data_IF_379180858598
#
_entry.id   IF_379180858598
#
_cell.length_a   1.000
_cell.length_b   1.000
_cell.length_c   1.000
_cell.angle_alpha   90.00
_cell.angle_beta   90.00
_cell.angle_gamma   90.00
#
_symmetry.space_group_name_H-M   'P 1'
#
loop_
_entity.id
_entity.type
_entity.pdbx_description
1 polymer ?
#
# COMPACT_ATOMS: atom_id res chain seq x y z
N UNK A 1 3.68 14.68 10.51
CA UNK A 1 3.43 13.86 9.51
C UNK A 1 2.29 13.22 10.33
N UNK A 2 0.95 13.63 9.65
CA UNK A 2 -0.49 12.68 10.23
C UNK A 2 -0.09 11.72 9.80
N UNK A 3 -0.50 10.22 10.59
CA UNK A 3 -1.08 9.06 9.94
C UNK A 3 -2.15 8.78 8.73
N UNK A 4 -2.10 8.31 7.76
CA UNK A 4 -2.89 8.32 6.69
C UNK A 4 -4.21 7.32 7.21
N UNK A 5 -5.34 7.57 7.29
CA UNK A 5 -6.53 6.83 7.79
C UNK A 5 -6.74 5.46 6.88
N UNK A 6 -5.92 5.57 5.60
CA UNK A 6 -6.13 3.93 5.00
C UNK A 6 -5.30 3.26 5.57
N UNK A 7 -4.95 2.51 6.46
CA UNK A 7 -4.19 2.19 6.98
C UNK A 7 -4.84 1.65 7.65
N UNK A 8 -5.74 1.96 9.14
CA UNK A 8 -6.88 1.83 9.95
C UNK A 8 -8.18 1.41 8.53
N UNK A 9 -8.18 1.88 7.31
CA UNK A 9 -9.67 1.40 6.64
C UNK A 9 -8.76 0.11 6.18
N UNK A 10 -7.49 -0.25 5.51
CA UNK A 10 -7.09 -1.62 5.49
C UNK A 10 -7.32 -2.86 6.10
N UNK A 11 -6.66 -2.59 7.77
CA UNK A 11 -6.63 -2.79 8.68
C UNK A 11 -8.19 -4.00 9.27
N UNK A 12 -9.31 -2.43 8.87
CA UNK A 12 -10.29 -3.06 9.10
C UNK A 12 -10.90 -4.42 8.15
N UNK A 13 -10.43 -3.94 6.79
CA UNK A 13 -10.76 -4.59 5.52
C UNK A 13 -10.27 -6.26 5.28
N UNK A 14 -9.04 -6.31 6.23
CA UNK A 14 -8.28 -7.03 6.37
C UNK A 14 -8.37 -7.94 7.56
N UNK A 15 -8.94 -7.64 8.47
CA UNK A 15 -9.80 -7.65 10.12
C UNK A 15 -8.62 -9.22 10.81
N UNK A 16 -8.59 -10.18 10.71
CA UNK A 16 -8.18 -11.22 11.70
C UNK A 16 -6.97 -11.81 10.77
N UNK A 17 -6.88 -11.76 9.37
CA UNK A 17 -5.79 -12.50 8.50
C UNK A 17 -4.55 -12.09 8.71
N UNK A 18 -3.60 -13.38 8.74
CA UNK A 18 -2.28 -12.97 9.14
C UNK A 18 -1.85 -11.99 7.58
N UNK A 19 -1.28 -11.17 8.00
CA UNK A 19 -0.73 -9.87 7.19
C UNK A 19 0.42 -9.37 8.09
N UNK A 20 1.20 -8.90 6.71
CA UNK A 20 2.66 -7.87 7.31
C UNK A 20 2.59 -6.79 6.21
N UNK A 21 2.53 -5.71 6.89
CA UNK A 21 2.72 -4.23 6.39
C UNK A 21 4.06 -3.94 6.32
N UNK A 22 4.60 -3.19 5.28
CA UNK A 22 6.23 -2.62 5.09
C UNK A 22 5.88 -0.89 6.06
N UNK A 23 6.47 -0.72 7.04
CA UNK A 23 5.85 0.17 7.66
C UNK A 23 7.01 1.48 7.42
N UNK A 24 7.05 2.43 7.24
CA UNK A 24 7.98 3.93 7.70
C UNK A 24 9.20 4.07 8.67
N UNK A 25 10.09 4.02 9.07
CA UNK A 25 10.30 4.34 10.37
C UNK A 25 10.09 4.97 10.88
N UNK A 26 9.89 5.95 10.53
CA UNK A 26 9.06 7.20 11.18
C UNK A 26 7.77 7.40 11.81
N UNK A 27 7.11 6.05 11.10
CA UNK A 27 5.74 5.65 11.78
C UNK A 27 6.36 5.15 13.42
N UNK A 28 7.16 4.87 13.87
CA UNK A 28 7.65 4.14 15.37
C UNK A 28 7.80 5.73 16.21
N UNK A 29 7.71 6.69 15.65
CA UNK A 29 7.75 8.27 16.25
C UNK A 29 6.21 8.35 16.72
N UNK A 30 5.06 7.76 16.45
CA UNK A 30 3.87 8.27 16.90
C UNK A 30 3.29 6.64 17.67
N UNK A 31 3.32 7.12 18.80
CA UNK A 31 3.11 6.16 19.96
C UNK A 31 1.91 4.88 19.55
N UNK A 32 1.03 5.16 19.73
CA UNK A 32 -0.28 4.33 18.94
C UNK A 32 0.43 3.02 17.62
N UNK A 33 0.80 3.72 16.86
CA UNK A 33 1.07 3.37 15.55
C UNK A 33 2.40 2.50 15.76
N UNK A 34 2.96 2.85 16.86
CA UNK A 34 4.66 2.10 17.46
C UNK A 34 3.98 1.09 17.71
N UNK A 35 3.43 0.38 18.86
CA UNK A 35 2.68 -0.50 19.52
C UNK A 35 1.74 -1.40 18.39
N UNK A 36 0.99 -1.09 17.47
CA UNK A 36 0.04 -1.55 16.39
C UNK A 36 1.57 -2.21 15.77
N UNK A 37 2.74 -1.70 15.48
CA UNK A 37 3.70 -2.08 14.33
C UNK A 37 4.44 -3.18 15.26
N UNK A 38 4.49 -3.18 16.28
CA UNK A 38 5.37 -3.94 17.40
C UNK A 38 4.47 -5.42 17.53
N UNK A 39 3.14 -4.97 18.03
CA UNK A 39 2.06 -5.82 17.87
C UNK A 39 1.82 -7.05 17.08
N UNK A 40 1.79 -6.17 15.82
CA UNK A 40 1.91 -7.57 14.49
C UNK A 40 2.74 -7.56 13.88
N UNK A 41 4.21 -7.33 14.31
CA UNK A 41 5.00 -8.48 13.86
C UNK A 41 5.69 -7.30 12.20
N UNK A 42 5.20 -6.07 12.05
CA UNK A 42 5.25 -5.62 10.61
C UNK A 42 7.40 -4.85 10.93
N UNK A 43 7.75 -4.59 9.86
CA UNK A 43 9.12 -4.49 9.92
C UNK A 43 8.75 -2.89 9.09
N UNK A 44 9.99 -2.62 9.77
CA UNK A 44 9.95 -1.03 9.39
C UNK A 44 11.53 -0.83 8.54
N UNK A 45 11.12 -0.01 7.66
CA UNK A 45 12.04 0.29 6.30
C UNK A 45 12.26 1.33 6.37
N UNK A 46 13.51 1.62 6.22
CA UNK A 46 14.58 2.55 6.29
C UNK A 46 14.86 2.77 4.87
N UNK A 47 14.52 3.82 3.92
CA UNK A 47 14.88 4.00 2.64
C UNK A 47 16.14 4.73 2.18
N UNK A 48 16.69 5.10 3.02
CA UNK A 48 17.81 6.00 2.73
C UNK A 48 19.18 4.77 3.29
N UNK A 49 18.94 3.50 3.63
CA UNK A 49 19.63 2.63 3.62
C UNK A 49 19.72 1.53 3.13
N UNK A 50 20.39 1.04 1.88
CA UNK A 50 19.94 -0.15 0.94
C UNK A 50 19.93 -1.56 1.74
N UNK A 51 21.25 -1.43 3.03
CA UNK A 51 21.33 -2.49 3.36
C UNK A 51 20.23 -2.64 4.47
N UNK A 52 19.12 -2.44 4.94
CA UNK A 52 17.72 -1.94 5.47
C UNK A 52 16.65 -2.66 4.17
N UNK A 53 16.83 -1.59 3.04
CA UNK A 53 16.19 -2.10 1.81
C UNK A 53 15.83 -3.45 1.73
N UNK A 54 17.06 -4.10 1.55
CA UNK A 54 17.52 -5.31 1.42
C UNK A 54 17.11 -6.71 2.53
N UNK A 55 17.79 -6.16 3.97
CA UNK A 55 16.90 -6.44 5.04
C UNK A 55 15.68 -7.02 4.66
N UNK A 56 14.62 -5.80 4.47
CA UNK A 56 13.36 -5.57 4.35
C UNK A 56 12.64 -6.78 3.38
N UNK A 57 13.60 -6.84 2.21
CA UNK A 57 13.09 -7.66 0.81
C UNK A 57 13.00 -8.93 0.96
N UNK A 58 14.53 -9.47 1.96
CA UNK A 58 14.50 -10.97 2.60
C UNK A 58 13.41 -10.92 3.32
N UNK A 59 13.17 -10.36 4.72
CA UNK A 59 12.31 -10.75 5.02
C UNK A 59 10.80 -11.30 4.78
N UNK A 60 10.23 -9.75 3.31
CA UNK A 60 9.20 -10.18 2.72
C UNK A 60 9.22 -11.13 2.10
N UNK A 61 10.16 -11.93 1.51
CA UNK A 61 10.19 -13.40 0.92
C UNK A 61 9.64 -13.82 2.28
N UNK A 62 10.57 -14.40 2.83
CA UNK A 62 10.34 -15.06 4.08
C UNK A 62 8.81 -15.36 4.31
N UNK A 63 8.21 -13.78 4.91
CA UNK A 63 6.81 -13.89 5.20
C UNK A 63 5.86 -14.46 3.99
N UNK A 64 6.06 -14.18 3.24
CA UNK A 64 5.31 -14.79 1.97
C UNK A 64 5.74 -16.48 1.62
N UNK A 65 6.53 -17.23 1.63
CA UNK A 65 7.14 -18.56 2.05
C UNK A 65 6.54 -19.07 3.05
N UNK A 66 5.92 -17.96 4.35
CA UNK A 66 5.38 -18.67 5.65
C UNK A 66 3.92 -18.62 5.58
N UNK A 67 3.09 -18.40 4.36
CA UNK A 67 1.92 -17.89 4.18
C UNK A 67 0.89 -16.47 4.38
N UNK A 68 2.36 -15.67 5.12
CA UNK A 68 1.89 -14.27 5.43
C UNK A 68 0.85 -13.67 4.31
N UNK A 69 0.06 -12.64 4.22
CA UNK A 69 0.11 -11.94 3.11
C UNK A 69 0.87 -10.30 3.12
N UNK A 70 1.00 -10.33 2.35
CA UNK A 70 2.00 -8.68 2.49
C UNK A 70 0.73 -7.43 1.51
N UNK A 71 0.43 -6.81 2.44
CA UNK A 71 0.11 -5.69 2.12
C UNK A 71 1.37 -4.37 2.11
N UNK A 72 1.03 -3.62 0.72
CA UNK A 72 1.94 -2.62 0.38
C UNK A 72 1.00 -1.36 -0.54
N UNK A 73 1.65 -0.38 -0.44
CA UNK A 73 1.46 0.64 -0.77
C UNK A 73 2.31 0.96 -1.76
N UNK A 74 2.57 0.58 -3.00
CA UNK A 74 3.16 0.85 -3.77
C UNK A 74 3.80 2.41 -4.41
N UNK A 75 3.28 2.90 -4.51
CA UNK A 75 3.68 4.32 -4.54
C UNK A 75 4.38 4.89 -3.50
N UNK A 76 4.45 4.21 -2.41
CA UNK A 76 5.36 4.66 -1.22
C UNK A 76 5.43 6.18 -0.25
N UNK A 77 4.74 7.34 -1.18
CA UNK A 77 4.32 8.16 -0.84
C UNK A 77 2.80 8.61 -0.44
N UNK A 78 2.49 9.79 -0.08
CA UNK A 78 0.74 9.91 0.56
C UNK A 78 0.85 11.23 -1.17
N UNK A 79 -0.22 10.23 -1.92
CA UNK A 79 -0.87 11.65 -2.82
C UNK A 79 -1.52 12.65 -2.36
N UNK A 80 -0.93 14.05 -2.78
CA UNK A 80 -1.31 15.29 -2.30
C UNK A 80 -2.46 15.38 -2.72
N UNK A 81 -2.86 14.98 -3.75
CA UNK A 81 -3.80 15.25 -4.44
C UNK A 81 -5.04 14.56 -4.93
N UNK A 82 -4.75 13.19 -3.96
CA UNK A 82 -5.74 11.83 -4.33
C UNK A 82 -5.91 11.04 -5.68
N UNK A 83 -4.85 11.47 -7.11
CA UNK A 83 -4.52 11.00 -8.07
C UNK A 83 -3.48 9.45 -7.15
N UNK A 84 -3.40 8.78 -8.51
CA UNK A 84 -3.03 7.67 -8.03
C UNK A 84 -1.34 7.94 -8.92
N UNK A 85 -0.08 7.84 -8.12
CA UNK A 85 1.18 8.00 -9.01
C UNK A 85 1.72 6.59 -9.52
N UNK A 86 2.96 6.85 -9.96
CA UNK A 86 4.24 5.51 -10.43
C UNK A 86 4.50 4.78 -9.09
N UNK A 87 4.32 3.78 -9.55
CA UNK A 87 4.43 2.71 -8.74
C UNK A 87 5.67 1.46 -8.53
N UNK A 88 6.35 1.72 -7.21
CA UNK A 88 8.05 1.23 -7.40
C UNK A 88 7.70 -0.63 -7.21
N UNK A 89 8.38 -1.22 -8.04
CA UNK A 89 9.03 -2.70 -8.71
C UNK A 89 8.90 -3.62 -7.54
N UNK A 90 9.32 -3.17 -6.14
CA UNK A 90 9.99 -3.57 -4.83
C UNK A 90 9.07 -4.73 -4.72
N UNK A 91 7.60 -4.62 -4.21
CA UNK A 91 6.26 -5.25 -3.80
C UNK A 91 6.14 -6.75 -4.86
N UNK A 92 6.62 -6.58 -6.28
CA UNK A 92 6.38 -6.83 -7.63
C UNK A 92 6.99 -7.60 -7.89
N UNK A 93 8.65 -7.52 -7.54
CA UNK A 93 9.42 -8.55 -7.29
C UNK A 93 9.36 -9.75 -6.32
N UNK A 94 9.38 -9.22 -5.06
CA UNK A 94 8.99 -9.99 -4.05
C UNK A 94 7.56 -10.95 -4.35
N UNK A 95 6.94 -11.09 -4.69
CA UNK A 95 5.50 -11.74 -5.19
C UNK A 95 5.82 -12.83 -6.34
N UNK A 96 6.35 -12.41 -7.11
CA UNK A 96 7.10 -13.02 -8.53
C UNK A 96 8.18 -14.36 -8.10
N UNK A 97 8.88 -13.78 -7.42
CA UNK A 97 10.27 -14.67 -6.40
C UNK A 97 9.66 -15.81 -5.79
N UNK A 98 8.41 -15.81 -4.89
CA UNK A 98 7.97 -16.93 -4.34
C UNK A 98 6.77 -17.65 -5.24
N UNK A 99 5.91 -16.34 -6.66
CA UNK A 99 5.08 -17.25 -7.39
C UNK A 99 3.85 -16.84 -6.34
N UNK A 100 3.60 -16.17 -5.53
CA UNK A 100 2.51 -15.52 -5.04
C UNK A 100 1.34 -14.35 -5.73
N UNK A 101 0.13 -14.61 -5.71
CA UNK A 101 -0.46 -13.98 -6.94
C UNK A 101 -0.44 -12.46 -6.03
N UNK A 102 -0.71 -11.70 -6.88
CA UNK A 102 -0.99 -10.15 -6.23
C UNK A 102 -2.68 -9.76 -6.43
N UNK A 103 -3.35 -9.03 -5.25
CA UNK A 103 -4.25 -8.54 -4.95
C UNK A 103 -4.19 -7.31 -4.88
N UNK A 104 -4.71 -6.28 -6.34
CA UNK A 104 -4.88 -5.12 -6.56
C UNK A 104 -6.52 -4.56 -5.36
N UNK A 105 -6.12 -3.70 -4.34
CA UNK A 105 -6.68 -2.92 -3.70
C UNK A 105 -7.29 -1.15 -3.84
N UNK A 106 -7.97 -1.29 -4.23
CA UNK A 106 -8.83 0.28 -4.30
C UNK A 106 -9.39 1.25 -3.41
N UNK A 107 -8.33 1.93 -3.09
CA UNK A 107 -9.64 2.76 -1.94
C UNK A 107 -10.05 4.33 -2.43
N UNK A 108 -11.50 4.50 -2.62
CA UNK A 108 -11.94 5.78 -2.95
C UNK A 108 -12.12 6.78 -1.61
N UNK A 109 -11.71 7.96 -2.11
CA UNK A 109 -12.22 9.20 -1.12
C UNK A 109 -11.36 8.92 -0.03
N UNK A 110 -10.63 8.20 0.57
CA UNK A 110 -9.79 7.92 1.92
C UNK A 110 -8.93 9.61 2.08
N UNK A 111 -8.78 10.16 0.62
CA UNK A 111 -7.87 11.69 0.98
C UNK A 111 -8.48 12.68 0.99
N UNK A 112 -10.33 12.40 1.42
CA UNK A 112 -10.46 13.62 1.31
C UNK A 112 -10.98 13.72 3.14
N UNK A 113 -10.70 12.53 3.70
CA UNK A 113 -11.27 13.14 4.85
C UNK A 113 -9.75 13.55 6.06
N UNK A 114 -8.62 13.29 5.46
CA UNK A 114 -7.30 13.66 5.69
C UNK A 114 -6.61 14.48 4.64
N UNK A 115 -6.90 15.66 4.72
CA UNK A 115 -6.08 16.69 3.75
C UNK A 115 -4.34 16.97 4.36
N UNK A 116 -4.16 16.71 2.90
CA UNK A 116 -2.25 17.27 3.35
C UNK A 116 -2.38 17.96 4.62
N UNK A 117 -1.58 17.71 5.37
CA UNK A 117 -0.74 18.66 6.61
C UNK A 117 -1.88 19.25 7.44
N UNK A 118 -2.87 18.08 7.82
CA UNK A 118 -3.61 17.92 8.74
C UNK A 118 -3.10 16.97 9.51
N UNK A 119 -3.35 17.08 11.38
CA UNK A 119 -2.65 16.38 12.24
C UNK A 119 -4.16 15.09 12.58
N UNK A 120 -4.78 15.67 12.67
CA UNK A 120 -6.32 15.42 13.16
C UNK A 120 -7.48 15.45 11.46
N UNK A 121 -8.00 13.82 11.31
CA UNK A 121 -8.95 14.54 10.37
C UNK A 121 -10.20 15.14 10.93
N UNK A 122 -10.76 16.23 10.89
CA UNK A 122 -11.05 17.36 11.78
C UNK A 122 -12.39 17.82 10.52
N UNK A 123 -13.43 17.28 10.15
CA UNK A 123 -14.51 17.60 9.35
C UNK A 123 -16.00 16.94 10.03
N UNK A 124 -15.84 17.76 11.13
CA UNK A 124 -17.41 17.28 11.36
C UNK A 124 -18.80 17.66 11.04
N UNK A 125 -19.67 16.61 10.87
CA UNK A 125 -20.96 16.71 10.07
C UNK A 125 -20.56 16.27 8.56
N UNK A 126 -19.41 15.97 8.30
CA UNK A 126 -19.68 15.68 6.41
C UNK A 126 -19.46 14.00 6.66
N UNK A 127 -20.31 13.52 5.83
CA UNK A 127 -20.46 11.87 5.63
C UNK A 127 -19.40 11.73 4.69
N UNK A 128 -18.35 11.61 4.61
CA UNK A 128 -17.53 10.94 3.21
C UNK A 128 -17.67 9.29 3.29
N UNK A 129 -18.28 9.04 2.18
CA UNK A 129 -18.56 7.62 1.62
C UNK A 129 -16.86 6.99 1.27
N UNK A 130 -16.46 5.91 1.88
CA UNK A 130 -15.40 5.20 2.05
C UNK A 130 -15.59 3.48 0.91
N UNK A 131 -14.70 3.68 0.13
CA UNK A 131 -14.89 2.62 -0.52
C UNK A 131 -13.71 2.07 -1.06
N UNK A 132 -13.60 0.63 -0.23
CA UNK A 132 -12.23 -0.47 -0.49
C UNK A 132 -12.80 -1.30 -1.47
N UNK A 133 -12.09 -1.16 -2.43
CA UNK A 133 -12.93 -2.48 -3.42
C UNK A 133 -11.57 -3.19 -3.73
N UNK A 134 -11.89 -4.54 -3.84
CA UNK A 134 -10.52 -6.04 -3.72
C UNK A 134 -10.76 -6.29 -5.52
N UNK A 135 -9.73 -6.21 -5.93
CA UNK A 135 -10.04 -6.68 -7.53
C UNK A 135 -9.51 -7.89 -7.35
N UNK A 136 -9.79 -8.68 -8.81
CA UNK A 136 -9.28 -9.76 -9.22
C UNK A 136 -7.72 -10.30 -8.38
N UNK A 137 -7.42 -11.61 -8.05
CA UNK A 137 -6.01 -12.07 -8.18
C UNK A 137 -5.35 -12.24 -9.22
N UNK A 138 -4.22 -11.42 -9.46
CA UNK A 138 -3.50 -11.54 -10.81
C UNK A 138 -2.08 -12.64 -10.38
N UNK A 139 -1.87 -13.58 -11.24
CA UNK A 139 -0.79 -14.57 -11.25
C UNK A 139 0.54 -13.89 -11.47
N UNK A 140 1.26 -14.23 -10.55
CA UNK A 140 2.63 -13.88 -11.06
C UNK A 140 3.66 -14.51 -11.79
N UNK A 141 3.25 -16.00 -12.20
CA UNK A 141 4.14 -16.61 -12.66
C UNK A 141 4.12 -16.54 -14.19
N UNK A 142 4.94 -16.11 -14.78
CA UNK A 142 5.28 -15.78 -16.52
C UNK A 142 5.43 -14.90 -16.77
N UNK A 143 4.86 -13.89 -16.05
CA UNK A 143 5.16 -12.33 -16.50
C UNK A 143 6.24 -11.59 -15.69
N UNK A 144 6.86 -10.69 -16.62
CA UNK A 144 7.42 -9.40 -16.18
C UNK A 144 7.07 -8.66 -15.38
N UNK A 145 7.75 -7.64 -14.84
CA UNK A 145 7.86 -6.74 -13.46
C UNK A 145 6.97 -5.92 -14.17
N UNK A 146 7.12 -5.36 -15.06
CA UNK A 146 6.57 -4.26 -15.37
C UNK A 146 5.01 -4.61 -16.12
N UNK A 147 4.56 -5.82 -16.42
CA UNK A 147 3.52 -6.52 -17.01
C UNK A 147 2.63 -6.41 -16.32
N UNK A 148 2.99 -7.12 -14.58
CA UNK A 148 2.69 -7.18 -13.52
C UNK A 148 2.01 -5.90 -12.80
N UNK A 149 2.90 -5.25 -12.75
CA UNK A 149 2.69 -3.50 -12.45
C UNK A 149 1.53 -2.80 -13.62
N UNK A 150 1.48 -3.32 -14.74
CA UNK A 150 0.56 -2.57 -15.57
C UNK A 150 -0.74 -3.48 -15.35
N UNK A 151 -1.17 -4.73 -15.74
CA UNK A 151 -2.05 -5.20 -14.65
C UNK A 151 -2.90 -4.70 -13.88
N UNK A 152 -2.10 -4.74 -12.56
CA UNK A 152 -2.85 -4.21 -11.52
C UNK A 152 -2.86 -2.74 -11.60
N UNK A 153 -2.29 -1.81 -12.29
CA UNK A 153 -2.65 -0.58 -12.34
C UNK A 153 -3.99 -0.58 -13.36
N UNK A 154 -4.27 -1.33 -13.99
CA UNK A 154 -5.42 -1.29 -15.14
C UNK A 154 -6.70 -1.81 -14.35
N UNK A 155 -6.52 -2.57 -13.47
CA UNK A 155 -7.36 -3.00 -12.55
C UNK A 155 -7.64 -1.59 -11.64
N UNK A 156 -6.40 -1.20 -10.72
CA UNK A 156 -6.86 -0.78 -9.83
C UNK A 156 -7.97 1.28 -10.60
N UNK A 157 -6.92 1.14 -11.66
CA UNK A 157 -7.28 2.19 -12.35
C UNK A 157 -9.22 2.30 -13.16
N UNK A 158 -9.77 0.83 -12.96
CA UNK A 158 -11.11 0.39 -13.76
C UNK A 158 -11.84 0.26 -12.33
N UNK A 159 -11.16 0.28 -10.96
CA UNK A 159 -11.80 0.69 -9.88
C UNK A 159 -11.72 1.80 -8.92
N UNK A 160 -11.41 3.07 -9.88
CA UNK A 160 -11.41 4.19 -9.20
C UNK A 160 -12.00 4.91 -9.83
N UNK A 161 -12.52 6.32 -8.87
CA UNK A 161 -12.97 7.53 -10.09
C UNK A 161 -12.50 7.78 -11.04
N UNK A 162 -13.27 8.91 -11.35
CA UNK A 162 -11.51 10.07 -12.44
C UNK A 162 -11.20 10.70 -11.63
N UNK A 163 -11.49 11.07 -10.70
CA UNK A 163 -10.40 12.28 -9.44
C UNK A 163 -9.46 11.63 -9.25
N UNK A 164 -9.54 10.31 -8.82
CA UNK A 164 -8.61 9.43 -8.35
C UNK A 164 -7.62 8.68 -9.46
N UNK A 165 -7.94 8.62 -10.80
CA UNK A 165 -7.35 8.02 -11.81
C UNK A 165 -5.63 9.14 -12.23
N UNK A 166 -4.79 7.73 -12.48
CA UNK A 166 -3.54 8.90 -12.91
C UNK A 166 -3.79 9.46 -14.21
N UNK A 167 -2.80 10.82 -13.88
CA UNK A 167 -3.08 12.13 -15.21
C UNK A 167 -2.92 11.45 -16.75
N UNK A 168 -2.95 11.67 -17.20
CA UNK A 168 -2.44 11.51 -18.51
C UNK A 168 -0.96 11.82 -18.97
N UNK A 169 -0.61 10.57 -19.42
CA UNK A 169 1.07 10.67 -19.16
C UNK A 169 1.94 10.45 -17.87
N UNK A 170 1.42 10.50 -17.27
CA UNK A 170 2.09 9.46 -16.00
C UNK A 170 2.47 8.44 -16.00
N UNK A 171 3.73 7.94 -15.55
CA UNK A 171 4.81 6.82 -15.91
C UNK A 171 4.26 6.16 -14.57
N UNK A 172 3.85 4.47 -15.44
CA UNK A 172 2.86 3.75 -14.52
C UNK A 172 4.11 3.12 -13.52
N UNK A 173 5.38 3.17 -13.54
CA UNK A 173 6.65 2.80 -12.62
C UNK A 173 7.97 3.46 -12.48
N UNK A 174 7.95 3.88 -11.22
CA UNK A 174 9.49 4.10 -11.24
C UNK A 174 10.51 3.39 -11.11
#
# INVERSE_FOLDING_TARGET
MAPRLDIPFVVLAMGWRNYKMVAKKELLKVPILSKSISVGGHITIDRSNRASQLATFKKGISWLEQGACLVTFPEGTRSKTGRMGPFKKGAFKMAQRVKSPIIPLSIKYAHLINPPDTVFPWRPGQSIPIEIIIGKPIETEGKSDDELVEQVVAEMVNNLPDCQKPLVGTPISS
#
